data_IF_248276634632
#
_entry.id   IF_248276634632
#
_cell.length_a   1.000
_cell.length_b   1.000
_cell.length_c   1.000
_cell.angle_alpha   90.00
_cell.angle_beta   90.00
_cell.angle_gamma   90.00
#
_symmetry.space_group_name_H-M   'P 1'
#
loop_
_entity.id
_entity.type
_entity.pdbx_description
1 polymer ?
#
# COMPACT_ATOMS: atom_id res chain seq x y z
N UNK A 1 -17.23 46.01 5.24
CA UNK A 1 -16.17 45.87 5.36
C UNK A 1 -15.13 44.79 5.90
N UNK A 2 -15.14 43.64 5.27
CA UNK A 2 -14.44 42.36 5.93
C UNK A 2 -13.32 42.63 5.93
N UNK A 3 -12.46 42.23 6.72
CA UNK A 3 -11.10 42.85 6.85
C UNK A 3 -10.34 42.36 6.15
N UNK A 4 -9.24 42.96 5.06
CA UNK A 4 -8.41 42.19 4.22
C UNK A 4 -6.91 41.62 4.71
N UNK A 5 -7.18 41.61 6.16
CA UNK A 5 -5.96 40.71 6.85
C UNK A 5 -6.84 39.41 7.50
N UNK A 6 -7.41 39.09 8.00
CA UNK A 6 -8.20 37.79 7.80
C UNK A 6 -7.81 36.76 6.43
N UNK A 7 -8.04 36.86 5.15
CA UNK A 7 -7.77 36.78 4.24
C UNK A 7 -6.52 36.53 3.69
N UNK A 8 -5.62 37.25 4.27
CA UNK A 8 -4.11 36.65 4.14
C UNK A 8 -4.05 35.52 5.07
N UNK A 9 -4.17 35.50 6.40
CA UNK A 9 -3.68 34.49 7.60
C UNK A 9 -4.87 33.24 6.61
N UNK A 10 -5.77 32.87 5.76
CA UNK A 10 -6.20 32.33 5.52
C UNK A 10 -5.62 31.28 3.73
N UNK A 11 -4.62 32.35 3.37
CA UNK A 11 -3.80 31.95 2.37
C UNK A 11 -2.55 31.39 2.52
N UNK A 12 -1.83 32.03 3.57
CA UNK A 12 -0.77 31.79 4.14
C UNK A 12 -0.62 30.64 5.77
N UNK A 13 -2.11 30.38 5.65
CA UNK A 13 -1.87 29.29 6.75
C UNK A 13 -2.18 27.65 6.31
N UNK A 14 -2.03 27.69 4.96
CA UNK A 14 -2.25 26.58 3.91
C UNK A 14 -0.55 25.65 3.58
N UNK A 15 0.47 25.88 4.60
CA UNK A 15 1.66 25.12 3.75
C UNK A 15 1.62 23.76 5.30
N UNK A 16 0.83 23.52 5.04
CA UNK A 16 0.16 21.67 5.46
C UNK A 16 1.21 20.61 4.73
N UNK A 17 2.87 20.71 5.20
CA UNK A 17 3.29 19.51 4.27
C UNK A 17 2.23 18.42 3.63
N UNK A 18 1.47 17.67 4.59
CA UNK A 18 0.97 16.80 4.37
C UNK A 18 -0.05 16.33 3.09
N UNK A 19 -0.42 17.69 2.44
CA UNK A 19 -1.28 17.62 1.19
C UNK A 19 -0.61 17.11 0.04
N UNK A 20 0.93 16.68 -0.02
CA UNK A 20 1.23 16.28 -1.13
C UNK A 20 1.09 14.63 -1.35
N UNK A 21 0.58 14.61 -2.50
CA UNK A 21 0.28 12.57 -2.53
C UNK A 21 2.11 12.70 -3.74
N UNK A 22 2.68 12.06 -2.80
CA UNK A 22 4.36 11.69 -3.42
C UNK A 22 3.55 10.22 -4.61
N UNK A 23 4.36 10.65 -5.52
CA UNK A 23 4.83 9.16 -6.89
C UNK A 23 4.48 8.58 -6.22
N UNK A 24 4.65 7.03 -6.21
CA UNK A 24 4.50 5.62 -5.75
C UNK A 24 5.70 4.89 -6.57
N UNK A 25 6.71 4.93 -6.10
CA UNK A 25 7.71 4.00 -6.64
C UNK A 25 7.07 2.38 -6.49
N UNK A 26 7.35 1.45 -7.50
CA UNK A 26 6.83 0.23 -6.89
C UNK A 26 7.89 -0.86 -7.58
N UNK A 27 8.38 -1.74 -6.98
CA UNK A 27 9.12 -2.68 -7.19
C UNK A 27 8.22 -3.53 -8.62
N UNK A 28 8.94 -3.82 -9.40
CA UNK A 28 8.07 -4.81 -10.85
C UNK A 28 9.00 -5.72 -11.43
N UNK A 29 8.71 -6.62 -11.60
CA UNK A 29 9.60 -7.45 -12.97
C UNK A 29 9.06 -7.64 -14.12
N UNK A 30 9.93 -7.40 -15.04
CA UNK A 30 9.71 -7.37 -16.58
C UNK A 30 10.60 -8.02 -17.38
N UNK A 31 10.24 -8.43 -18.25
CA UNK A 31 11.41 -9.60 -19.29
C UNK A 31 11.91 -8.63 -19.89
N UNK A 32 13.03 -9.21 -19.54
CA UNK A 32 14.18 -8.48 -20.52
C UNK A 32 15.40 -9.72 -21.54
N UNK A 33 14.62 -10.41 -22.38
CA UNK A 33 14.95 -11.09 -23.29
C UNK A 33 14.21 -12.35 -22.55
N UNK A 34 15.16 -13.56 -22.10
CA UNK A 34 14.11 -14.76 -21.59
C UNK A 34 14.42 -14.43 -20.17
N UNK A 35 15.11 -13.28 -19.60
CA UNK A 35 15.17 -13.13 -18.13
C UNK A 35 14.22 -12.12 -17.31
N UNK A 36 14.07 -12.48 -16.73
CA UNK A 36 12.70 -11.35 -15.28
C UNK A 36 14.05 -10.49 -14.80
N UNK A 37 13.70 -9.35 -15.25
CA UNK A 37 14.47 -8.44 -13.69
C UNK A 37 13.78 -7.69 -13.42
N UNK A 38 14.13 -7.05 -11.98
CA UNK A 38 13.72 -6.25 -11.51
C UNK A 38 13.81 -5.11 -11.94
N UNK A 39 12.68 -3.87 -11.41
CA UNK A 39 13.24 -2.36 -11.93
C UNK A 39 12.39 -1.78 -10.89
N UNK A 40 12.57 -0.33 -10.51
CA UNK A 40 12.10 0.25 -9.69
C UNK A 40 11.29 1.50 -10.76
N UNK A 41 10.20 1.08 -11.14
CA UNK A 41 9.44 2.43 -11.36
C UNK A 41 8.95 2.93 -10.98
N UNK A 42 8.68 4.56 -11.58
CA UNK A 42 7.40 5.17 -11.26
C UNK A 42 6.54 4.80 -12.15
N UNK A 43 5.36 4.55 -11.67
CA UNK A 43 3.54 4.15 -12.50
C UNK A 43 2.89 4.92 -12.95
N UNK A 44 3.89 6.01 -13.14
CA UNK A 44 2.63 7.12 -13.40
C UNK A 44 2.20 6.85 -14.41
N UNK A 45 0.57 7.10 -14.89
CA UNK A 45 -0.36 7.05 -15.74
C UNK A 45 -0.90 5.30 -15.67
N UNK A 46 -0.58 4.72 -14.95
CA UNK A 46 -0.98 3.27 -14.64
C UNK A 46 -2.27 3.25 -14.07
N UNK A 47 -3.24 2.35 -14.35
CA UNK A 47 -4.53 2.05 -13.32
C UNK A 47 -4.22 2.06 -11.87
N UNK A 48 -2.76 1.42 -11.64
CA UNK A 48 -2.83 1.00 -10.34
C UNK A 48 -2.11 2.41 -9.56
N UNK A 49 -1.41 3.09 -10.18
CA UNK A 49 -1.00 4.97 -10.04
C UNK A 49 -2.26 5.67 -9.88
N UNK A 50 -3.06 5.70 -10.44
CA UNK A 50 -4.48 6.18 -10.30
C UNK A 50 -5.14 5.91 -9.45
N UNK A 51 -5.42 4.64 -9.24
CA UNK A 51 -6.27 3.89 -7.62
C UNK A 51 -5.21 3.84 -6.41
N UNK A 52 -4.17 4.23 -6.53
CA UNK A 52 -3.42 4.58 -5.67
C UNK A 52 -3.70 6.39 -5.16
N UNK A 53 -3.35 6.89 -6.40
CA UNK A 53 -3.96 8.24 -6.03
C UNK A 53 -5.16 8.78 -5.85
N UNK A 54 -6.01 8.15 -6.03
CA UNK A 54 -7.60 8.09 -5.53
C UNK A 54 -7.64 7.68 -3.97
N UNK A 55 -7.10 6.87 -4.03
CA UNK A 55 -6.87 6.29 -2.61
C UNK A 55 -6.77 7.02 -1.13
N UNK A 56 -5.20 8.09 -2.24
CA UNK A 56 -4.87 8.41 -0.85
C UNK A 56 -5.38 9.88 -1.10
N UNK A 57 -6.28 10.55 -1.85
CA UNK A 57 -6.75 11.39 -2.20
C UNK A 57 -8.17 11.31 -0.75
N UNK A 58 -9.20 10.23 -1.00
CA UNK A 58 -9.91 10.08 -0.38
C UNK A 58 -9.69 9.69 1.02
N UNK A 59 -8.36 9.30 1.52
CA UNK A 59 -8.33 9.47 2.96
C UNK A 59 -8.23 10.40 3.38
N UNK A 60 -7.18 11.55 3.10
CA UNK A 60 -7.61 13.09 3.17
C UNK A 60 -8.79 13.72 3.09
N UNK A 61 -9.52 13.38 2.13
CA UNK A 61 -10.86 14.01 2.11
C UNK A 61 -11.64 13.73 3.43
N UNK A 62 -11.55 12.28 3.78
CA UNK A 62 -12.24 12.11 5.08
C UNK A 62 -12.49 12.86 6.54
N UNK A 63 -10.63 13.02 6.05
CA UNK A 63 -9.79 13.26 7.55
C UNK A 63 -10.27 14.72 7.56
N UNK A 64 -10.74 15.55 6.22
CA UNK A 64 -10.75 16.94 6.26
C UNK A 64 -12.26 17.78 6.59
N UNK A 65 -11.99 18.67 7.68
CA UNK A 65 -13.19 19.00 7.57
C UNK A 65 -13.79 20.39 7.27
N UNK A 66 -12.36 21.29 6.14
CA UNK A 66 -12.47 22.48 5.19
C UNK A 66 -13.58 22.28 4.39
N UNK A 67 -13.83 23.31 3.64
CA UNK A 67 -14.44 23.43 2.57
C UNK A 67 -13.65 23.34 1.41
N UNK A 68 -13.38 22.79 0.26
CA UNK A 68 -12.40 22.64 -0.89
C UNK A 68 -12.41 23.35 -1.82
N UNK A 69 -13.63 23.71 -2.23
CA UNK A 69 -14.28 24.71 -3.29
C UNK A 69 -14.78 25.74 -3.25
N UNK A 70 -14.85 26.68 -3.88
CA UNK A 70 -14.74 27.88 -3.12
C UNK A 70 -14.96 28.82 -4.51
N UNK A 71 -16.11 29.80 -4.45
CA UNK A 71 -16.48 30.66 -5.66
C UNK A 71 -15.99 32.05 -4.65
N UNK A 72 -14.91 33.17 -5.38
CA UNK A 72 -14.75 34.00 -5.12
C UNK A 72 -14.80 35.23 -5.70
N UNK A 73 -15.23 36.55 -5.55
CA UNK A 73 -15.38 37.59 -6.85
C UNK A 73 -14.13 38.40 -7.41
N UNK A 74 -14.59 38.33 -8.46
CA UNK A 74 -13.40 38.58 -9.59
C UNK A 74 -12.89 40.09 -9.55
N UNK A 75 -11.77 40.45 -9.12
CA UNK A 75 -11.60 41.78 -9.00
C UNK A 75 -10.74 42.39 -10.36
N UNK A 76 -11.52 42.64 -11.29
CA UNK A 76 -11.05 43.29 -12.15
C UNK A 76 -11.35 44.57 -13.08
N UNK A 77 -9.81 45.23 -12.82
CA UNK A 77 -10.44 46.67 -13.89
C UNK A 77 -10.57 46.47 -15.22
N UNK A 78 -10.74 45.45 -15.67
CA UNK A 78 -11.26 45.45 -16.75
C UNK A 78 -12.87 45.30 -17.48
N UNK A 79 -13.21 46.34 -18.14
CA UNK A 79 -14.74 46.05 -18.31
C UNK A 79 -14.73 44.75 -19.63
N UNK A 80 -14.04 43.65 -19.91
CA UNK A 80 -14.07 42.60 -20.39
C UNK A 80 -14.46 41.20 -20.31
N UNK A 81 -14.88 41.17 -18.97
CA UNK A 81 -14.84 39.56 -18.31
C UNK A 81 -16.69 39.34 -18.20
N UNK A 82 -17.32 38.75 -18.73
CA UNK A 82 -18.70 38.19 -18.28
C UNK A 82 -18.80 38.12 -17.37
N UNK A 83 -17.93 37.54 -16.23
CA UNK A 83 -18.14 36.59 -15.20
C UNK A 83 -17.44 37.40 -13.81
N UNK A 84 -18.70 37.75 -12.81
CA UNK A 84 -18.30 38.15 -11.96
C UNK A 84 -17.50 37.30 -10.54
N UNK A 85 -17.62 36.25 -10.57
CA UNK A 85 -17.29 34.86 -10.05
C UNK A 85 -16.04 34.33 -10.63
N UNK A 86 -15.00 33.69 -9.59
CA UNK A 86 -14.36 32.87 -10.12
C UNK A 86 -14.11 32.35 -8.94
N UNK A 87 -13.55 30.93 -9.42
CA UNK A 87 -13.60 29.46 -8.80
C UNK A 87 -11.89 29.28 -8.20
N UNK A 88 -11.96 28.81 -6.93
CA UNK A 88 -10.74 28.83 -6.31
C UNK A 88 -11.00 27.30 -5.63
N UNK A 89 -9.43 26.66 -5.61
CA UNK A 89 -9.85 25.29 -4.99
C UNK A 89 -8.57 25.40 -4.05
N UNK A 90 -8.84 24.68 -3.01
CA UNK A 90 -8.34 24.65 -1.83
C UNK A 90 -6.28 23.34 -2.42
N UNK A 91 -5.33 23.10 -1.38
CA UNK A 91 -4.72 21.82 -2.48
C UNK A 91 -5.30 20.74 -2.42
N UNK A 92 -5.91 20.02 -1.33
CA UNK A 92 -6.77 18.97 -1.48
C UNK A 92 -8.05 18.84 -2.85
N UNK A 93 -8.41 20.14 -2.88
CA UNK A 93 -9.40 20.52 -3.54
C UNK A 93 -8.45 20.29 -5.29
N UNK A 94 -7.47 20.77 -5.31
CA UNK A 94 -6.80 20.20 -6.67
C UNK A 94 -6.11 18.45 -6.89
N UNK A 95 -5.96 18.27 -5.78
CA UNK A 95 -6.02 16.73 -5.81
C UNK A 95 -7.31 15.91 -5.86
N UNK A 96 -8.58 16.83 -5.25
CA UNK A 96 -10.21 15.66 -5.74
C UNK A 96 -9.87 15.97 -7.22
N UNK A 97 -9.73 17.12 -7.71
CA UNK A 97 -10.17 17.36 -9.19
C UNK A 97 -9.51 16.43 -10.31
N UNK A 98 -8.09 16.52 -9.83
CA UNK A 98 -6.98 15.59 -10.68
C UNK A 98 -7.78 13.99 -10.84
N UNK A 99 -8.03 13.64 -9.77
CA UNK A 99 -9.00 12.52 -9.91
C UNK A 99 -9.97 12.27 -10.35
N UNK A 100 -10.80 12.85 -10.53
CA UNK A 100 -12.14 13.37 -11.23
C UNK A 100 -11.72 13.16 -12.73
N UNK A 101 -10.81 13.89 -13.36
CA UNK A 101 -10.15 13.80 -14.67
C UNK A 101 -9.82 12.64 -14.61
N UNK A 102 -9.69 11.55 -13.65
CA UNK A 102 -8.72 10.05 -14.01
C UNK A 102 -9.94 9.41 -15.46
N UNK A 103 -9.43 8.40 -15.60
CA UNK A 103 -10.41 7.11 -16.54
C UNK A 103 -10.86 5.97 -16.00
N UNK A 104 -11.33 6.28 -15.42
CA UNK A 104 -12.78 6.06 -14.28
C UNK A 104 -13.04 4.69 -14.96
N UNK A 105 -13.48 4.93 -16.03
CA UNK A 105 -14.17 3.76 -16.92
C UNK A 105 -13.11 2.58 -17.37
N UNK A 106 -12.08 3.01 -18.03
CA UNK A 106 -10.82 2.03 -18.16
C UNK A 106 -10.57 1.54 -16.58
N UNK A 107 -10.46 2.01 -15.69
CA UNK A 107 -10.23 1.23 -14.41
C UNK A 107 -11.25 0.19 -14.07
N UNK A 108 -12.15 0.35 -13.95
CA UNK A 108 -13.95 -0.56 -13.55
C UNK A 108 -13.80 -1.32 -14.85
N UNK A 109 -13.71 -1.07 -16.02
CA UNK A 109 -13.90 -2.07 -16.92
C UNK A 109 -13.01 -3.43 -16.62
N UNK A 110 -11.66 -2.94 -16.32
CA UNK A 110 -10.92 -4.08 -16.21
C UNK A 110 -10.38 -4.39 -14.95
N UNK A 111 -11.44 -3.58 -13.67
CA UNK A 111 -11.41 -4.37 -12.30
C UNK A 111 -11.93 -4.59 -11.47
N UNK A 112 -13.76 -4.98 -12.28
CA UNK A 112 -15.32 -4.56 -12.16
C UNK A 112 -15.58 -4.64 -10.27
N UNK A 113 -14.45 -5.40 -9.92
CA UNK A 113 -14.85 -5.50 -8.26
C UNK A 113 -13.93 -4.91 -7.11
N UNK A 114 -13.10 -3.61 -7.90
CA UNK A 114 -11.85 -2.94 -7.18
C UNK A 114 -12.91 -2.16 -6.21
N UNK A 115 -13.79 -1.62 -6.00
CA UNK A 115 -14.97 -0.78 -5.64
C UNK A 115 -15.35 -1.68 -4.04
N UNK A 116 -15.34 -3.00 -3.82
CA UNK A 116 -15.30 -3.97 -3.10
C UNK A 116 -14.51 -4.53 -2.02
N UNK A 117 -12.80 -3.91 -2.97
CA UNK A 117 -12.01 -4.45 -1.97
C UNK A 117 -11.08 -3.21 -2.13
N UNK A 118 -11.48 -1.99 -2.00
CA UNK A 118 -10.63 -0.91 -2.01
C UNK A 118 -12.19 0.65 -1.82
N UNK A 119 -12.47 0.50 -0.68
CA UNK A 119 -13.92 1.20 -0.46
C UNK A 119 -13.59 2.49 -0.47
N UNK A 120 -12.32 3.22 -0.21
CA UNK A 120 -12.21 4.51 -0.78
C UNK A 120 -12.03 4.64 -2.07
N UNK A 121 -11.84 3.61 -3.22
CA UNK A 121 -12.17 4.02 -4.68
C UNK A 121 -13.46 4.24 -4.72
N UNK A 122 -14.38 3.27 -3.74
CA UNK A 122 -15.72 2.84 -4.23
C UNK A 122 -16.42 3.96 -3.88
N UNK A 123 -16.44 4.71 -2.82
CA UNK A 123 -16.62 5.71 -2.25
C UNK A 123 -16.21 7.05 -3.52
N UNK A 124 -15.22 6.96 -3.63
CA UNK A 124 -15.30 8.03 -4.72
C UNK A 124 -15.96 7.78 -6.07
N UNK A 125 -15.79 6.93 -6.76
CA UNK A 125 -16.68 6.35 -8.00
C UNK A 125 -17.64 6.24 -7.64
N UNK A 126 -18.52 5.88 -6.65
CA UNK A 126 -20.06 6.49 -6.46
C UNK A 126 -20.48 7.41 -6.40
N UNK A 127 -19.80 8.55 -5.56
CA UNK A 127 -19.55 10.12 -5.86
C UNK A 127 -19.75 11.18 -6.40
N UNK A 128 -19.16 10.50 -7.78
CA UNK A 128 -18.77 11.29 -8.54
C UNK A 128 -19.07 10.64 -10.24
N UNK A 129 -20.15 9.26 -10.38
CA UNK A 129 -20.85 8.47 -11.32
C UNK A 129 -22.23 8.31 -10.67
N UNK A 130 -22.73 8.41 -9.76
CA UNK A 130 -23.93 8.72 -9.22
C UNK A 130 -24.98 9.78 -10.09
N UNK A 131 -26.03 8.96 -10.80
CA UNK A 131 -26.53 9.86 -11.23
C UNK A 131 -27.39 10.62 -10.06
N UNK A 132 -27.50 12.19 -10.00
CA UNK A 132 -28.10 12.86 -9.10
C UNK A 132 -29.27 13.87 -10.09
N UNK A 133 -30.12 13.29 -9.64
CA UNK A 133 -31.63 14.01 -10.19
C UNK A 133 -31.57 15.38 -9.58
N UNK A 134 -31.85 16.48 -10.77
CA UNK A 134 -31.82 17.72 -10.02
C UNK A 134 -32.85 17.81 -10.04
N UNK A 135 -33.78 19.30 -9.12
CA UNK A 135 -35.11 19.46 -9.35
C UNK A 135 -35.60 19.79 -10.71
N UNK A 136 -34.37 20.74 -11.91
CA UNK A 136 -34.39 20.82 -13.11
C UNK A 136 -33.45 20.03 -14.09
N UNK A 137 -33.44 18.86 -13.92
CA UNK A 137 -33.23 17.69 -14.50
C UNK A 137 -31.87 17.71 -15.84
N UNK A 138 -31.12 18.32 -14.45
CA UNK A 138 -29.69 18.40 -14.85
C UNK A 138 -28.78 17.83 -14.12
N UNK A 139 -28.48 16.44 -14.74
CA UNK A 139 -27.43 15.45 -13.55
C UNK A 139 -25.97 16.43 -14.11
N UNK A 140 -25.20 16.16 -12.59
CA UNK A 140 -24.21 17.22 -13.08
C UNK A 140 -22.56 15.92 -12.65
N UNK A 141 -23.19 14.67 -12.41
CA UNK A 141 -21.93 13.85 -12.06
C UNK A 141 -22.41 12.65 -13.07
N UNK A 142 -23.35 12.87 -14.29
CA UNK A 142 -23.36 11.17 -15.07
C UNK A 142 -22.13 11.78 -16.06
N UNK A 143 -22.28 10.41 -17.44
CA UNK A 143 -21.49 10.68 -18.51
C UNK A 143 -21.14 11.74 -19.33
N UNK A 144 -22.12 12.54 -19.33
CA UNK A 144 -22.19 14.13 -19.73
C UNK A 144 -21.23 15.19 -19.05
N UNK A 145 -21.90 15.35 -17.67
CA UNK A 145 -20.81 16.35 -16.91
C UNK A 145 -19.14 15.73 -17.24
N UNK A 146 -18.84 14.61 -16.96
CA UNK A 146 -17.26 14.17 -17.51
C UNK A 146 -16.91 14.72 -18.80
N UNK A 147 -17.40 14.91 -20.04
CA UNK A 147 -17.25 15.72 -21.03
C UNK A 147 -17.59 17.06 -20.69
N UNK A 148 -18.01 17.92 -19.83
CA UNK A 148 -18.35 18.78 -19.66
C UNK A 148 -17.26 19.34 -19.13
N UNK A 149 -16.96 18.82 -17.78
CA UNK A 149 -15.33 18.83 -17.14
C UNK A 149 -14.36 18.91 -17.97
N UNK A 150 -14.11 18.21 -18.70
CA UNK A 150 -12.56 18.25 -19.63
C UNK A 150 -12.67 19.37 -20.61
N UNK A 151 -13.90 20.18 -20.69
CA UNK A 151 -14.21 21.73 -20.96
C UNK A 151 -13.77 22.46 -20.15
N UNK A 152 -13.79 22.27 -18.53
CA UNK A 152 -13.65 22.98 -17.67
C UNK A 152 -12.46 23.88 -17.95
N UNK A 153 -11.29 23.79 -18.59
CA UNK A 153 -10.32 25.19 -18.85
C UNK A 153 -10.96 25.83 -19.55
N UNK A 154 -11.89 25.94 -20.17
CA UNK A 154 -12.79 27.23 -20.39
C UNK A 154 -13.65 27.76 -19.09
N UNK A 155 -13.43 27.40 -17.94
CA UNK A 155 -14.22 27.92 -16.59
C UNK A 155 -14.10 29.49 -16.92
N UNK A 156 -13.24 30.35 -17.13
CA UNK A 156 -13.36 32.16 -17.23
C UNK A 156 -14.27 32.04 -17.91
N UNK A 157 -14.81 31.22 -18.69
CA UNK A 157 -16.16 31.94 -19.74
C UNK A 157 -17.38 31.15 -19.18
N UNK A 158 -17.27 30.40 -18.82
CA UNK A 158 -18.28 29.88 -18.17
C UNK A 158 -19.42 30.92 -17.07
N UNK A 159 -20.78 30.89 -16.98
CA UNK A 159 -21.61 32.09 -16.53
C UNK A 159 -21.39 32.17 -15.05
N UNK A 160 -21.60 32.91 -14.30
CA UNK A 160 -21.57 32.96 -12.83
C UNK A 160 -22.53 31.58 -12.16
N UNK A 161 -23.90 31.71 -12.95
CA UNK A 161 -24.90 30.69 -12.05
C UNK A 161 -24.34 28.88 -12.71
N UNK A 162 -23.77 28.98 -13.60
CA UNK A 162 -23.22 27.66 -14.38
C UNK A 162 -22.12 27.14 -13.37
N UNK A 163 -21.13 28.07 -12.91
CA UNK A 163 -19.96 28.05 -12.14
C UNK A 163 -20.16 27.79 -10.76
N UNK A 164 -21.45 28.55 -10.13
CA UNK A 164 -21.65 28.10 -8.59
C UNK A 164 -22.17 26.55 -8.93
N UNK A 165 -23.46 26.17 -9.40
CA UNK A 165 -23.96 25.01 -9.88
C UNK A 165 -22.34 23.61 -9.90
N UNK A 166 -21.82 24.05 -10.17
CA UNK A 166 -20.45 23.22 -10.25
C UNK A 166 -19.65 23.08 -9.28
N UNK A 167 -19.22 24.47 -8.05
CA UNK A 167 -19.00 24.40 -7.29
C UNK A 167 -19.65 23.33 -5.71
N UNK A 168 -20.84 23.51 -6.47
CA UNK A 168 -21.72 23.11 -5.40
C UNK A 168 -21.43 21.33 -5.66
N UNK A 169 -21.93 21.22 -6.67
CA UNK A 169 -21.94 19.52 -7.15
C UNK A 169 -20.42 19.07 -6.11
N UNK A 170 -19.66 20.10 -6.33
CA UNK A 170 -18.18 19.10 -6.16
C UNK A 170 -18.04 19.35 -4.64
N UNK A 171 -18.55 20.38 -3.76
CA UNK A 171 -18.90 20.63 -2.28
C UNK A 171 -19.61 19.05 -1.84
N UNK A 172 -20.51 19.06 -2.95
CA UNK A 172 -21.75 17.76 -2.16
C UNK A 172 -21.18 16.34 -2.40
N UNK A 173 -20.42 16.24 -3.37
CA UNK A 173 -19.55 15.00 -3.62
C UNK A 173 -18.72 15.11 -2.38
N UNK A 174 -17.81 16.00 -2.22
CA UNK A 174 -16.93 15.66 -0.98
C UNK A 174 -18.08 15.45 0.48
N UNK A 175 -18.79 16.33 0.51
CA UNK A 175 -19.86 15.93 1.43
C UNK A 175 -20.52 14.41 1.60
N UNK A 176 -20.63 13.40 0.68
CA UNK A 176 -21.47 12.46 0.60
C UNK A 176 -20.11 11.88 1.00
N UNK A 177 -18.92 11.86 0.24
CA UNK A 177 -17.54 11.23 0.74
C UNK A 177 -17.03 10.87 2.48
N UNK A 178 -17.37 12.36 2.79
CA UNK A 178 -17.18 12.29 4.20
C UNK A 178 -18.10 11.71 4.90
N UNK A 179 -19.41 12.03 4.93
CA UNK A 179 -20.41 11.25 5.63
C UNK A 179 -20.37 9.62 5.65
N UNK A 180 -20.24 8.84 4.40
CA UNK A 180 -19.61 7.39 3.90
C UNK A 180 -18.28 6.87 4.77
N UNK A 181 -17.55 7.99 4.84
CA UNK A 181 -15.98 7.55 5.53
C UNK A 181 -16.43 7.86 6.82
N UNK A 182 -16.90 8.51 7.21
CA UNK A 182 -17.46 8.91 8.56
C UNK A 182 -18.05 7.79 9.40
N UNK A 183 -19.36 6.81 8.20
CA UNK A 183 -20.03 5.85 8.71
C UNK A 183 -19.66 5.02 9.73
N UNK A 184 -20.66 4.50 10.66
CA UNK A 184 -20.14 3.49 11.30
C UNK A 184 -19.61 2.07 10.63
N UNK A 185 -20.51 1.66 9.65
CA UNK A 185 -20.20 0.88 8.57
C UNK A 185 -19.07 1.07 8.01
N UNK A 186 -18.74 2.19 7.49
CA UNK A 186 -16.61 1.91 7.60
C UNK A 186 -15.91 1.89 8.58
N UNK A 187 -16.20 2.78 9.59
CA UNK A 187 -15.19 2.47 10.37
C UNK A 187 -15.29 1.06 11.07
N UNK A 188 -16.06 0.23 11.28
CA UNK A 188 -16.09 -1.56 11.46
C UNK A 188 -15.63 -1.95 10.31
N UNK A 189 -15.73 -2.00 8.43
CA UNK A 189 -14.87 -2.47 7.75
C UNK A 189 -13.52 -1.63 7.94
N UNK A 190 -13.18 -0.74 8.40
CA UNK A 190 -11.87 -0.35 8.52
C UNK A 190 -10.99 -1.26 9.10
N UNK A 191 -11.56 -1.36 10.50
CA UNK A 191 -11.20 -1.89 11.98
C UNK A 191 -11.13 -3.47 11.24
N UNK A 192 -11.73 -4.06 10.52
CA UNK A 192 -12.01 -5.88 10.62
C UNK A 192 -10.84 -5.82 9.33
N UNK A 193 -10.44 -5.11 8.46
CA UNK A 193 -9.37 -5.19 7.46
C UNK A 193 -7.74 -4.39 8.30
N UNK A 194 -7.62 -3.64 9.36
CA UNK A 194 -6.48 -3.51 9.81
C UNK A 194 -6.42 -4.86 10.93
N UNK A 195 -7.43 -5.58 11.43
CA UNK A 195 -7.48 -6.59 12.35
C UNK A 195 -6.21 -7.60 11.48
N UNK A 196 -6.07 -7.95 10.74
CA UNK A 196 -5.82 -9.05 9.83
C UNK A 196 -4.20 -8.68 9.81
N UNK A 197 -3.66 -7.23 9.62
CA UNK A 197 -2.59 -6.70 9.27
C UNK A 197 -1.50 -6.95 10.67
N UNK A 198 -2.30 -6.54 11.77
CA UNK A 198 -2.13 -6.32 13.59
C UNK A 198 -1.76 -7.59 13.67
N UNK A 199 -2.34 -8.17 13.40
CA UNK A 199 -2.48 -10.00 14.15
C UNK A 199 -1.27 -10.26 13.26
N UNK A 200 -0.84 -10.54 12.06
CA UNK A 200 -0.16 -10.75 11.69
C UNK A 200 1.76 -9.68 11.88
N UNK A 201 1.26 -8.49 12.65
CA UNK A 201 2.92 -7.15 12.54
C UNK A 201 3.10 -8.58 14.31
N UNK A 202 2.12 -8.90 15.04
CA UNK A 202 2.27 -9.37 16.46
C UNK A 202 2.94 -10.73 16.27
N UNK A 203 2.39 -11.82 15.11
CA UNK A 203 3.24 -12.86 14.59
C UNK A 203 4.10 -12.95 14.66
N UNK A 204 4.52 -11.59 13.55
CA UNK A 204 6.19 -11.67 12.93
C UNK A 204 6.65 -11.33 14.09
N UNK A 205 6.45 -10.52 14.82
CA UNK A 205 7.49 -10.26 15.99
C UNK A 205 7.77 -11.20 17.22
N UNK A 206 6.30 -11.45 17.53
CA UNK A 206 6.55 -12.76 18.45
C UNK A 206 7.76 -13.88 17.94
N UNK A 207 7.60 -13.97 16.29
CA UNK A 207 8.28 -15.48 16.17
C UNK A 207 10.05 -14.99 16.23
N UNK A 208 10.24 -13.45 15.90
CA UNK A 208 11.42 -13.00 15.98
C UNK A 208 12.01 -12.99 17.10
N UNK A 209 11.51 -12.55 17.96
CA UNK A 209 11.27 -12.42 19.48
C UNK A 209 11.71 -14.56 20.20
N UNK A 210 11.18 -15.05 19.69
CA UNK A 210 11.30 -16.30 19.87
C UNK A 210 12.88 -17.11 19.10
N UNK A 211 13.12 -16.68 17.77
CA UNK A 211 14.43 -17.09 17.68
C UNK A 211 15.48 -16.12 18.08
N UNK A 212 15.18 -14.60 18.63
CA UNK A 212 16.37 -14.00 19.74
C UNK A 212 16.33 -15.14 21.03
N UNK A 213 15.66 -15.82 21.42
CA UNK A 213 15.34 -16.39 22.70
C UNK A 213 16.44 -17.75 22.60
N UNK A 214 16.50 -18.57 21.24
CA UNK A 214 17.18 -19.33 20.88
C UNK A 214 19.00 -18.56 20.61
N UNK A 215 18.74 -17.95 19.66
CA UNK A 215 20.82 -17.59 19.01
C UNK A 215 20.21 -15.53 19.75
N UNK A 216 21.12 -15.27 20.49
CA UNK A 216 21.67 -13.65 20.58
C UNK A 216 21.66 -12.94 19.59
N UNK A 217 22.03 -13.78 18.35
CA UNK A 217 22.21 -12.89 17.52
C UNK A 217 21.68 -13.57 16.00
N UNK A 218 21.01 -12.40 15.29
CA UNK A 218 20.68 -12.97 14.16
C UNK A 218 20.94 -12.45 13.09
N UNK A 219 20.80 -13.36 11.65
CA UNK A 219 20.91 -12.77 10.66
C UNK A 219 19.42 -12.75 9.73
N UNK A 220 19.06 -11.60 9.59
CA UNK A 220 17.85 -11.35 9.16
C UNK A 220 17.62 -11.27 7.66
N UNK A 221 17.52 -11.57 7.17
CA UNK A 221 17.39 -12.18 4.81
C UNK A 221 15.93 -11.35 4.94
N UNK A 222 15.90 -10.77 4.10
CA UNK A 222 14.56 -10.14 3.61
C UNK A 222 15.12 -10.00 1.91
N UNK A 223 13.84 -10.73 1.36
CA UNK A 223 13.59 -10.54 -0.49
C UNK A 223 12.18 -10.30 -0.83
N UNK A 224 12.19 -9.97 -1.83
CA UNK A 224 11.02 -9.48 -2.54
C UNK A 224 10.91 -10.80 -3.64
N UNK A 225 9.90 -11.56 -4.06
CA UNK A 225 9.66 -12.79 -4.95
C UNK A 225 8.22 -11.97 -5.67
N UNK A 226 8.16 -12.40 -6.56
CA UNK A 226 6.78 -11.57 -8.03
C UNK A 226 7.25 -12.39 -9.50
N UNK A 227 6.80 -12.50 -10.14
CA UNK A 227 6.61 -12.78 -12.06
C UNK A 227 6.74 -11.80 -12.91
N UNK A 228 7.34 -11.99 -13.94
CA UNK A 228 6.75 -10.70 -14.90
C UNK A 228 6.04 -10.96 -15.15
N UNK A 229 5.26 -9.38 -15.40
CA UNK A 229 3.90 -9.13 -15.50
C UNK A 229 3.10 -10.05 -16.75
N UNK A 230 4.12 -10.11 -17.66
CA UNK A 230 3.82 -11.30 -18.91
C UNK A 230 2.64 -12.07 -18.71
N UNK A 231 3.62 -12.88 -17.97
CA UNK A 231 3.10 -14.20 -17.22
C UNK A 231 1.98 -13.87 -16.51
N UNK A 232 1.27 -12.94 -15.91
CA UNK A 232 0.06 -12.39 -15.07
C UNK A 232 -0.91 -12.11 -15.86
N UNK A 233 -0.85 -11.94 -17.02
CA UNK A 233 -1.66 -10.83 -17.92
C UNK A 233 -3.02 -12.19 -17.97
N UNK A 234 -4.29 -11.50 -18.10
CA UNK A 234 -5.49 -12.08 -17.69
C UNK A 234 -5.87 -12.89 -19.13
N UNK A 235 -5.66 -12.00 -19.69
CA UNK A 235 -5.78 -12.33 -21.42
C UNK A 235 -4.63 -13.77 -22.00
N UNK A 236 -3.57 -13.97 -21.28
CA UNK A 236 -2.78 -15.21 -21.50
C UNK A 236 -3.27 -16.77 -20.51
N UNK A 237 -3.45 -17.39 -21.36
CA UNK A 237 -4.19 -18.80 -21.24
C UNK A 237 -2.97 -20.17 -21.20
N UNK A 238 -3.14 -21.47 -20.53
CA UNK A 238 -2.20 -22.05 -20.60
C UNK A 238 -1.24 -22.82 -19.83
N UNK A 239 -0.11 -23.18 -20.52
CA UNK A 239 1.23 -23.70 -19.67
C UNK A 239 1.52 -22.03 -19.28
N UNK A 240 1.77 -20.92 -19.95
CA UNK A 240 2.36 -19.65 -19.80
C UNK A 240 1.95 -18.94 -18.68
N UNK A 241 0.46 -19.27 -19.16
CA UNK A 241 -0.52 -17.96 -17.30
C UNK A 241 0.15 -18.43 -16.07
N UNK A 242 0.13 -17.44 -15.18
CA UNK A 242 1.06 -17.41 -13.70
C UNK A 242 -0.90 -17.37 -12.89
N UNK A 243 -1.43 -18.32 -12.57
CA UNK A 243 -2.58 -18.28 -11.95
C UNK A 243 -2.23 -18.27 -10.35
N UNK A 244 -3.44 -18.15 -10.02
CA UNK A 244 -3.48 -18.06 -8.17
C UNK A 244 -2.67 -19.38 -7.72
N UNK A 245 -3.34 -20.80 -8.32
CA UNK A 245 -3.21 -21.98 -8.41
C UNK A 245 -1.79 -22.24 -8.60
N UNK A 246 -1.38 -22.04 -9.29
CA UNK A 246 0.22 -21.73 -9.70
C UNK A 246 0.73 -21.22 -8.56
N UNK A 247 0.36 -19.70 -8.73
CA UNK A 247 1.29 -19.31 -7.35
C UNK A 247 1.45 -20.11 -5.44
N UNK A 248 -0.11 -20.52 -5.70
CA UNK A 248 -0.08 -21.36 -4.15
C UNK A 248 0.83 -22.80 -4.10
N UNK A 249 1.05 -23.30 -5.21
CA UNK A 249 2.10 -24.17 -5.15
C UNK A 249 3.54 -23.93 -5.43
N UNK A 250 4.20 -22.77 -5.63
CA UNK A 250 4.75 -22.23 -5.84
C UNK A 250 5.44 -21.69 -4.78
N UNK A 251 4.53 -21.48 -4.09
CA UNK A 251 4.74 -20.93 -2.10
C UNK A 251 4.89 -22.00 -1.68
N UNK A 252 4.21 -22.75 -1.96
CA UNK A 252 4.34 -24.50 -0.90
C UNK A 252 5.61 -24.70 -1.37
N UNK A 253 6.24 -24.68 -2.42
CA UNK A 253 7.42 -25.09 -2.79
C UNK A 253 8.51 -23.86 -2.55
N UNK A 254 8.57 -23.38 -2.29
CA UNK A 254 9.35 -21.99 -0.95
C UNK A 254 9.13 -22.59 0.01
N UNK A 255 8.29 -23.13 1.07
CA UNK A 255 8.28 -23.31 1.83
C UNK A 255 8.93 -24.29 2.61
N UNK A 256 8.82 -25.31 0.90
CA UNK A 256 9.58 -27.01 1.43
C UNK A 256 10.87 -26.92 1.67
N UNK A 257 11.45 -25.98 0.60
CA UNK A 257 12.60 -25.64 0.45
C UNK A 257 13.03 -24.64 1.66
N UNK A 258 12.68 -23.98 2.04
CA UNK A 258 13.07 -23.34 3.37
C UNK A 258 12.96 -23.78 4.41
N UNK A 259 12.29 -25.22 4.79
CA UNK A 259 12.27 -26.01 5.50
C UNK A 259 12.75 -27.14 5.67
N UNK A 260 13.06 -27.55 4.60
CA UNK A 260 13.89 -29.29 4.60
C UNK A 260 15.18 -28.93 4.01
N UNK A 261 15.23 -27.72 2.63
CA UNK A 261 16.85 -27.96 1.87
C UNK A 261 17.81 -26.91 2.14
N UNK A 262 17.38 -25.54 2.47
CA UNK A 262 18.14 -24.63 2.94
C UNK A 262 19.26 -24.77 4.19
N UNK A 263 18.59 -26.19 5.20
CA UNK A 263 19.71 -26.74 6.07
C UNK A 263 20.75 -27.54 5.55
N UNK A 264 20.75 -27.91 4.41
CA UNK A 264 21.56 -28.59 3.71
C UNK A 264 22.34 -28.10 2.93
N UNK A 265 22.34 -26.27 2.79
CA UNK A 265 23.55 -25.99 1.73
C UNK A 265 23.91 -24.94 2.49
N UNK A 266 23.57 -24.65 4.05
CA UNK A 266 23.85 -23.97 4.40
C UNK A 266 25.15 -24.47 6.16
N UNK A 267 26.12 -23.94 6.57
CA UNK A 267 26.47 -24.12 7.68
C UNK A 267 26.18 -24.82 8.45
N UNK A 268 26.65 -26.32 9.39
CA UNK A 268 26.33 -26.23 10.64
C UNK A 268 25.79 -25.36 11.27
N UNK A 269 24.52 -25.81 11.91
CA UNK A 269 24.26 -24.52 13.14
C UNK A 269 23.57 -23.10 12.60
N UNK A 270 23.95 -23.00 11.68
CA UNK A 270 23.36 -21.95 10.88
C UNK A 270 21.43 -21.57 10.77
N UNK A 271 20.63 -23.00 10.69
CA UNK A 271 19.54 -23.10 10.42
C UNK A 271 19.12 -23.23 12.48
N UNK A 272 19.98 -23.50 13.25
CA UNK A 272 19.38 -23.63 14.93
C UNK A 272 18.39 -22.25 15.12
N UNK A 273 17.30 -22.17 15.79
CA UNK A 273 16.34 -21.54 15.74
C UNK A 273 15.77 -20.82 14.90
N UNK A 274 16.03 -21.91 13.53
CA UNK A 274 15.56 -20.73 12.65
C UNK A 274 13.98 -20.36 11.96
N UNK A 275 13.59 -19.22 12.06
CA UNK A 275 12.30 -19.02 11.58
C UNK A 275 12.14 -18.13 10.03
N UNK A 276 10.74 -18.11 9.93
CA UNK A 276 10.81 -17.53 8.24
C UNK A 276 9.20 -17.11 8.32
N UNK A 277 9.03 -16.36 7.81
CA UNK A 277 7.62 -15.69 7.43
C UNK A 277 7.31 -15.26 5.58
N UNK A 278 5.94 -15.90 4.97
CA UNK A 278 5.98 -15.23 3.79
C UNK A 278 4.87 -14.28 4.05
N UNK A 279 4.95 -13.36 3.20
CA UNK A 279 3.24 -12.35 3.05
C UNK A 279 3.09 -12.30 1.48
N UNK A 280 1.89 -12.82 1.14
CA UNK A 280 1.16 -12.71 -0.10
C UNK A 280 0.38 -11.78 -0.91
N UNK A 281 0.94 -10.79 -1.56
CA UNK A 281 0.57 -9.57 -1.95
C UNK A 281 0.15 -9.65 -3.36
N UNK A 282 -1.35 -9.21 -4.13
CA UNK A 282 -1.33 -8.45 -5.34
C UNK A 282 -1.60 -7.34 -5.00
N UNK A 283 -0.75 -6.63 -6.35
CA UNK A 283 -0.98 -5.24 -6.89
C UNK A 283 -1.33 -5.35 -8.91
N UNK A 284 -2.23 -3.95 -8.91
CA UNK A 284 -2.82 -4.11 -10.55
C UNK A 284 -1.57 -4.25 -11.31
N UNK A 285 -0.64 -3.28 -10.96
CA UNK A 285 0.43 -3.57 -11.69
C UNK A 285 1.63 -4.87 -11.22
N UNK A 286 2.30 -4.89 -10.31
CA UNK A 286 3.12 -5.97 -9.69
C UNK A 286 2.52 -7.43 -9.94
N UNK A 287 1.18 -7.63 -9.68
CA UNK A 287 0.44 -8.80 -9.86
C UNK A 287 0.88 -9.63 -8.71
N UNK A 288 1.21 -10.97 -8.79
CA UNK A 288 1.22 -11.63 -7.67
C UNK A 288 2.70 -11.83 -7.17
N UNK A 289 2.76 -11.03 -5.83
CA UNK A 289 4.69 -10.95 -5.01
C UNK A 289 4.29 -11.59 -3.66
N UNK A 290 5.46 -12.01 -3.49
CA UNK A 290 5.62 -12.00 -1.44
C UNK A 290 7.06 -11.69 -1.18
N UNK A 291 6.87 -10.57 -0.19
CA UNK A 291 7.56 -10.30 1.02
C UNK A 291 8.04 -11.78 1.39
N UNK A 292 9.23 -11.88 2.33
CA UNK A 292 9.63 -13.08 2.57
C UNK A 292 10.88 -12.73 3.34
N UNK A 293 10.97 -12.88 5.13
CA UNK A 293 11.64 -12.88 5.83
C UNK A 293 12.29 -14.18 6.49
N UNK A 294 13.71 -14.63 6.02
CA UNK A 294 13.90 -15.42 6.97
C UNK A 294 14.84 -15.59 8.00
N UNK A 295 15.32 -15.90 8.98
CA UNK A 295 15.88 -15.39 10.58
C UNK A 295 16.87 -16.57 10.49
N UNK A 296 17.97 -16.46 10.19
CA UNK A 296 18.90 -17.39 10.81
C UNK A 296 19.69 -17.00 12.25
N UNK A 297 20.88 -17.83 12.19
CA UNK A 297 21.72 -17.77 13.73
C UNK A 297 22.96 -17.27 12.63
N UNK A 298 23.10 -15.14 13.75
CA UNK A 298 24.08 -15.03 12.95
C UNK A 298 25.49 -15.07 13.20
N UNK A 299 25.68 -16.36 14.25
CA UNK A 299 26.82 -16.03 14.54
C UNK A 299 27.37 -16.90 13.74
N UNK A 300 26.66 -17.89 12.72
CA UNK A 300 27.60 -18.89 12.15
C UNK A 300 27.07 -18.29 10.23
N UNK A 301 25.91 -17.29 10.46
CA UNK A 301 25.89 -16.50 9.17
C UNK A 301 26.14 -15.11 8.90
N UNK A 302 27.41 -15.25 8.71
CA UNK A 302 28.15 -13.77 8.00
C UNK A 302 27.60 -12.76 7.11
N UNK A 303 27.41 -14.01 5.91
CA UNK A 303 27.10 -13.81 4.08
C UNK A 303 25.39 -13.19 3.84
N UNK A 304 25.11 -12.35 4.42
CA UNK A 304 23.36 -12.08 4.44
C UNK A 304 22.88 -12.54 3.07
N UNK A 305 23.85 -11.02 2.33
CA UNK A 305 23.69 -11.10 0.89
C UNK A 305 23.91 -12.06 0.11
N UNK A 306 24.89 -13.27 0.37
CA UNK A 306 25.17 -14.27 -0.46
C UNK A 306 23.99 -15.58 -0.55
N UNK A 307 23.66 -15.98 0.80
CA UNK A 307 22.52 -16.70 1.14
C UNK A 307 21.16 -16.22 1.06
N UNK A 308 21.23 -15.22 1.08
CA UNK A 308 19.86 -14.54 0.38
C UNK A 308 19.69 -14.62 -1.23
N UNK A 309 21.05 -14.32 -1.65
CA UNK A 309 21.24 -14.48 -2.99
C UNK A 309 20.74 -16.25 -3.75
N UNK A 310 21.21 -17.20 -2.87
CA UNK A 310 21.14 -18.51 -3.04
C UNK A 310 19.55 -18.76 -3.22
N UNK A 311 18.90 -18.38 -2.30
CA UNK A 311 17.10 -18.03 -2.12
C UNK A 311 16.72 -17.79 -3.23
N UNK A 312 17.08 -16.75 -3.91
CA UNK A 312 16.75 -15.79 -5.05
C UNK A 312 16.48 -16.80 -6.18
N UNK A 313 17.68 -17.69 -6.53
CA UNK A 313 18.43 -18.25 -6.96
C UNK A 313 16.80 -19.65 -7.20
N UNK A 314 16.91 -20.10 -6.10
CA UNK A 314 16.01 -21.14 -5.92
C UNK A 314 14.57 -21.19 -6.32
N UNK A 315 14.16 -19.79 -6.34
CA UNK A 315 12.33 -19.18 -6.91
C UNK A 315 12.65 -19.07 -8.61
N UNK A 316 13.86 -18.53 -8.78
CA UNK A 316 13.98 -17.73 -10.40
C UNK A 316 14.34 -19.20 -11.52
N UNK A 317 15.28 -19.89 -10.83
CA UNK A 317 15.86 -20.77 -11.76
C UNK A 317 14.45 -22.48 -11.64
N UNK A 318 14.32 -23.28 -10.37
CA UNK A 318 14.14 -24.15 -9.78
C UNK A 318 12.31 -24.27 -9.88
N UNK A 319 11.86 -23.08 -8.77
CA UNK A 319 10.67 -22.90 -8.57
C UNK A 319 10.00 -22.74 -9.08
N UNK A 320 9.84 -21.22 -10.32
CA UNK A 320 9.43 -20.75 -11.10
C UNK A 320 9.70 -21.13 -12.84
N UNK A 321 10.73 -21.72 -12.33
CA UNK A 321 10.85 -21.97 -13.97
C UNK A 321 11.18 -21.04 -14.71
N UNK A 322 12.39 -19.80 -14.28
CA UNK A 322 12.37 -18.95 -15.48
C UNK A 322 11.68 -18.07 -15.14
N UNK A 323 9.96 -17.99 -14.69
CA UNK A 323 8.89 -17.17 -14.98
C UNK A 323 9.39 -16.55 -13.58
N UNK A 324 9.32 -16.47 -12.55
CA UNK A 324 9.87 -15.53 -11.83
C UNK A 324 10.89 -14.60 -11.37
N UNK A 325 10.63 -13.40 -10.61
CA UNK A 325 11.61 -12.35 -10.40
C UNK A 325 12.30 -13.00 -8.86
N UNK A 326 13.35 -11.95 -8.44
CA UNK A 326 13.87 -11.90 -6.97
C UNK A 326 14.33 -10.49 -6.86
N UNK A 327 14.24 -9.87 -6.03
CA UNK A 327 15.00 -8.83 -5.05
C UNK A 327 15.47 -8.94 -3.79
N UNK A 328 16.85 -8.95 -4.05
CA UNK A 328 17.86 -8.84 -2.74
C UNK A 328 17.75 -7.66 -2.18
N UNK A 329 17.26 -7.76 -1.00
CA UNK A 329 16.84 -6.40 -0.32
C UNK A 329 17.78 -6.29 0.90
N UNK A 330 18.89 -7.73 0.81
CA UNK A 330 20.03 -7.20 1.44
C UNK A 330 20.96 -6.78 0.75
N UNK A 331 21.13 -6.78 -0.24
CA UNK A 331 21.95 -5.81 -1.22
C UNK A 331 21.89 -4.26 -1.25
N UNK A 332 20.78 -3.95 -1.00
CA UNK A 332 20.41 -2.68 -0.63
C UNK A 332 20.91 -1.11 -0.15
N UNK A 333 20.94 -0.02 -0.25
CA UNK A 333 21.40 0.80 0.99
C UNK A 333 19.90 1.63 1.38
N UNK A 334 20.35 1.15 2.57
CA UNK A 334 19.03 2.01 3.59
C UNK A 334 19.84 3.26 4.25
N UNK A 335 19.08 3.74 4.72
CA UNK A 335 19.61 5.02 5.40
C UNK A 335 19.20 4.36 6.85
N UNK A 336 18.07 3.41 7.00
CA UNK A 336 17.89 2.69 8.41
C UNK A 336 18.21 1.72 7.98
N UNK A 337 18.55 0.79 8.53
CA UNK A 337 18.62 -0.42 7.88
C UNK A 337 18.34 -1.35 9.45
N UNK A 338 17.03 -1.97 9.11
CA UNK A 338 16.62 -3.34 10.22
C UNK A 338 16.17 -4.53 9.34
N UNK A 339 17.67 -4.85 8.49
CA UNK A 339 17.69 -6.58 8.54
C UNK A 339 19.41 -6.84 8.03
N UNK A 340 19.87 -7.88 8.22
CA UNK A 340 21.31 -8.14 8.39
C UNK A 340 21.76 -9.11 9.55
N UNK A 341 22.81 -8.38 9.88
CA UNK A 341 23.67 -9.21 11.31
C UNK A 341 22.38 -8.07 12.16
N UNK A 342 21.86 -8.66 13.33
CA UNK A 342 21.10 -7.61 13.96
C UNK A 342 21.42 -8.63 15.68
N UNK A 343 22.02 -8.07 16.73
CA UNK A 343 22.40 -8.55 18.42
C UNK A 343 20.82 -7.71 18.58
N UNK A 344 20.79 -8.24 20.30
CA UNK A 344 19.45 -7.57 21.11
C UNK A 344 19.61 -6.39 21.57
N UNK A 345 20.28 -5.91 21.73
CA UNK A 345 21.34 -4.57 21.98
C UNK A 345 21.62 -3.50 20.94
N UNK A 346 20.85 -3.83 19.26
CA UNK A 346 21.33 -3.38 18.45
C UNK A 346 20.02 -2.37 18.01
N UNK A 347 20.52 -1.00 17.64
CA UNK A 347 19.47 -0.58 16.98
C UNK A 347 18.58 -0.75 16.25
N UNK A 348 19.24 -1.80 15.23
CA UNK A 348 18.37 -1.94 14.34
C UNK A 348 17.59 -3.36 14.32
N UNK A 349 17.80 -3.39 15.57
CA UNK A 349 16.71 -4.34 16.07
C UNK A 349 14.87 -3.64 16.43
N UNK A 350 15.61 -2.35 16.94
CA UNK A 350 14.36 -1.28 16.71
C UNK A 350 13.73 -0.77 15.54
N UNK A 351 14.54 -1.05 14.51
CA UNK A 351 14.23 -0.36 12.91
C UNK A 351 13.37 -1.61 12.76
N UNK A 352 13.80 -3.12 12.67
CA UNK A 352 13.66 -4.15 12.11
C UNK A 352 11.93 -4.40 12.99
N UNK A 353 11.84 -3.71 14.34
CA UNK A 353 10.37 -3.75 14.99
C UNK A 353 9.45 -2.81 14.33
N UNK A 354 9.70 -1.08 14.23
CA UNK A 354 9.07 -0.14 13.47
C UNK A 354 8.84 -0.12 12.30
N UNK A 355 9.89 -0.18 11.28
CA UNK A 355 9.69 -0.15 9.91
C UNK A 355 9.59 -1.27 8.76
N UNK A 356 10.71 -2.60 9.50
CA UNK A 356 10.56 -3.90 7.95
C UNK A 356 9.15 -4.46 8.73
N UNK A 357 8.67 -5.08 9.98
CA UNK A 357 7.72 -5.79 10.65
C UNK A 357 6.72 -5.22 9.55
N UNK A 358 6.23 -3.60 10.19
CA UNK A 358 4.73 -3.16 9.97
C UNK A 358 4.56 -3.27 8.06
N UNK A 359 6.03 -3.07 7.47
CA UNK A 359 6.15 -2.81 6.11
C UNK A 359 6.02 -4.26 5.52
N UNK A 360 6.63 -5.61 6.13
CA UNK A 360 6.18 -6.69 5.47
C UNK A 360 4.86 -7.19 5.71
N UNK A 361 3.98 -6.65 6.58
CA UNK A 361 2.45 -7.17 7.28
C UNK A 361 1.82 -6.11 6.98
N UNK A 362 1.90 -5.26 6.03
CA UNK A 362 0.84 -3.83 5.78
C UNK A 362 -0.37 -4.70 5.15
N UNK A 363 -1.33 -3.91 5.14
CA UNK A 363 -2.71 -4.24 4.95
C UNK A 363 -2.80 -4.13 3.27
N UNK A 364 -3.17 -4.60 2.53
CA UNK A 364 -3.13 -4.75 1.32
C UNK A 364 -4.42 -5.03 0.58
N UNK A 365 -5.13 -4.35 -0.54
CA UNK A 365 -6.16 -3.55 -0.59
C UNK A 365 -6.64 -4.58 -1.92
N UNK A 366 -5.83 -5.11 -2.60
CA UNK A 366 -5.80 -5.72 -3.87
C UNK A 366 -6.10 -7.69 -3.72
N UNK A 367 -5.93 -8.20 -2.40
CA UNK A 367 -5.19 -9.58 -2.65
C UNK A 367 -6.54 -10.25 -2.76
N UNK A 368 -7.40 -9.66 -2.09
CA UNK A 368 -8.68 -10.20 -1.90
C UNK A 368 -9.79 -9.95 -3.59
N UNK A 369 -9.50 -9.48 -4.46
CA UNK A 369 -9.39 -9.89 -5.83
C UNK A 369 -9.05 -11.03 -6.69
N UNK A 370 -8.22 -11.61 -5.97
CA UNK A 370 -7.53 -12.76 -6.98
C UNK A 370 -7.22 -14.06 -5.78
N UNK A 371 -7.77 -14.03 -4.76
CA UNK A 371 -7.67 -15.04 -3.87
C UNK A 371 -8.86 -15.56 -3.51
N UNK A 372 -9.08 -16.88 -3.51
CA UNK A 372 -10.70 -17.37 -2.58
C UNK A 372 -10.70 -16.76 -1.42
N UNK A 373 -11.67 -16.77 -0.23
CA UNK A 373 -12.41 -15.95 0.18
C UNK A 373 -12.42 -16.68 1.60
N UNK A 374 -11.55 -17.27 1.87
CA UNK A 374 -10.93 -18.10 3.52
C UNK A 374 -9.19 -18.63 3.02
N UNK A 375 -8.84 -17.98 1.68
CA UNK A 375 -7.13 -18.04 2.30
C UNK A 375 -6.34 -17.23 2.57
N UNK A 376 -5.60 -17.94 3.38
CA UNK A 376 -4.69 -16.81 4.38
C UNK A 376 -3.64 -16.13 3.05
N UNK A 377 -3.48 -14.78 3.22
CA UNK A 377 -2.16 -14.25 2.97
C UNK A 377 -0.48 -14.35 3.18
N UNK A 378 -0.62 -14.39 5.04
CA UNK A 378 0.16 -14.47 5.67
C UNK A 378 1.19 -16.22 5.82
N UNK A 379 1.33 -16.47 6.08
CA UNK A 379 2.61 -17.99 6.61
C UNK A 379 3.63 -17.81 7.36
N UNK A 380 3.77 -17.66 8.50
CA UNK A 380 4.84 -17.59 9.28
C UNK A 380 5.15 -19.44 9.52
N UNK A 381 6.69 -19.86 9.87
CA UNK A 381 7.09 -20.80 10.50
C UNK A 381 6.52 -20.71 11.78
N UNK A 382 6.01 -22.16 12.54
CA UNK A 382 6.16 -22.38 13.84
C UNK A 382 7.53 -21.98 14.50
N UNK A 383 7.20 -20.97 15.77
CA UNK A 383 8.51 -20.47 16.71
C UNK A 383 9.30 -21.62 16.69
N UNK A 384 10.59 -21.57 17.02
CA UNK A 384 11.45 -22.61 17.33
C UNK A 384 11.45 -22.94 18.98
N UNK A 385 11.78 -24.59 19.08
CA UNK A 385 11.36 -25.03 20.08
C UNK A 385 12.37 -24.07 21.25
N UNK A 386 12.27 -24.02 22.27
CA UNK A 386 12.96 -23.83 23.13
C UNK A 386 13.26 -25.08 24.15
N UNK A 387 15.08 -25.33 24.02
CA UNK A 387 15.39 -26.42 24.57
C UNK A 387 15.48 -25.69 25.88
N UNK A 388 15.70 -26.39 27.30
CA UNK A 388 15.49 -26.17 28.44
C UNK A 388 17.12 -25.96 28.19
N UNK A 389 17.87 -25.22 28.24
CA UNK A 389 19.29 -25.50 28.51
C UNK A 389 19.61 -25.59 29.95
N UNK A 390 20.13 -26.81 30.24
CA UNK A 390 20.70 -27.26 31.40
C UNK A 390 21.66 -26.31 32.14
N UNK A 391 22.55 -25.69 31.38
CA UNK A 391 23.86 -24.57 31.91
C UNK A 391 23.59 -23.25 30.66
N UNK A 392 23.31 -22.40 31.52
CA UNK A 392 24.05 -20.97 31.73
C UNK A 392 22.84 -20.11 32.70
N UNK A 393 23.63 -18.86 32.94
CA UNK A 393 23.41 -18.20 33.79
C UNK A 393 21.89 -17.38 33.39
N UNK A 394 20.73 -17.70 34.41
CA UNK A 394 19.56 -17.20 34.06
C UNK A 394 19.46 -15.46 33.68
N UNK A 395 19.33 -15.30 32.63
CA UNK A 395 18.92 -13.91 32.19
C UNK A 395 18.26 -13.10 33.35
N UNK A 396 19.07 -11.94 33.69
CA UNK A 396 17.87 -10.83 34.73
C UNK A 396 16.82 -10.80 34.33
N UNK A 397 15.67 -10.30 34.41
CA UNK A 397 14.79 -9.53 34.29
C UNK A 397 15.22 -8.75 33.29
N UNK A 398 15.02 -8.37 31.97
CA UNK A 398 14.81 -7.30 31.39
C UNK A 398 13.71 -6.61 31.38
N UNK A 399 13.92 -5.28 31.58
CA UNK A 399 12.56 -4.31 31.60
C UNK A 399 11.86 -4.91 30.45
N UNK A 400 10.57 -5.00 30.75
CA UNK A 400 9.24 -5.51 30.16
C UNK A 400 8.84 -4.07 29.18
N UNK A 401 9.20 -4.59 27.84
CA UNK A 401 9.42 -3.88 26.55
C UNK A 401 7.53 -4.20 26.64
N UNK A 402 7.13 -3.05 27.15
CA UNK A 402 5.20 -2.40 27.38
C UNK A 402 4.60 -3.08 25.99
N UNK A 403 4.04 -3.73 25.87
CA UNK A 403 2.66 -4.01 25.06
C UNK A 403 2.12 -2.62 25.33
N UNK A 404 2.30 -1.65 24.74
CA UNK A 404 0.94 -0.54 24.97
C UNK A 404 -0.54 -0.90 24.13
N UNK A 405 -1.02 -1.47 25.13
CA UNK A 405 -2.38 -1.39 25.26
C UNK A 405 -2.99 -0.16 24.59
N UNK A 406 -3.23 -0.15 23.36
CA UNK A 406 -4.03 0.76 22.65
C UNK A 406 -5.15 0.76 22.74
N UNK A 407 -5.92 0.41 23.64
CA UNK A 407 -7.27 -0.18 24.15
C UNK A 407 -7.59 1.23 25.20
N UNK A 408 -6.48 2.08 25.85
CA UNK A 408 -7.37 2.91 27.36
C UNK A 408 -7.02 4.55 27.01
N UNK A 409 -7.06 4.64 25.64
CA UNK A 409 -7.99 6.32 25.64
C UNK A 409 -9.19 5.94 24.80
N UNK A 410 -10.20 5.54 25.18
CA UNK A 410 -12.13 6.21 24.90
C UNK A 410 -12.45 5.99 26.68
N UNK A 411 -12.60 7.08 27.25
CA UNK A 411 -13.61 7.02 28.14
C UNK A 411 -13.80 8.17 27.55
#
# INVERSE_FOLDING_TARGET
MIDENEFKDVADGIHDESTEIKPYQTLLFGLKGDKVESTYGACEGTIASDVDYITQCMQKVVESKRQLFHLVPVRTNLEIRPNTLSFRASKLGECFLKCVQMDLDRVTDKYPTLGKYNPYFGMFHQAVTCEVEFVNGVALFNTVAREEWLRFRDRDFWPDETLALFVDCLNEAVEQIRREGNSNAFRDWKKAFERQPNENQQTLWSLILACLNVNHHLSILRFDLGYAQYYCDPDLSGALAITYDKVRRHRAALRRFLKQELKKRLRPGACKGMGFAIKGEYGLDKTYHFHVIVILNGDVVGEDISVTETICDQWRDTITNGKGGAYNCNKASYRERGIGSIRYSDEKLRILRTKVVPYVTKPDFYIGMVKPEKHRSFWPSHPPKIEASRRGRRRGKSESWGIVDSSAQAK
#
